data_IF_176124157206
#
_entry.id   IF_176124157206
#
_cell.length_a   1.000
_cell.length_b   1.000
_cell.length_c   1.000
_cell.angle_alpha   90.00
_cell.angle_beta   90.00
_cell.angle_gamma   90.00
#
_symmetry.space_group_name_H-M   'P 1'
#
loop_
_entity.id
_entity.type
_entity.pdbx_description
1 polymer ?
#
# COMPACT_ATOMS: atom_id res chain seq x y z
N UNK A 1 51.89 -11.14 27.30
CA UNK A 1 51.17 -12.28 26.59
C UNK A 1 50.45 -12.07 25.33
N UNK A 2 50.43 -11.76 24.36
CA UNK A 2 49.51 -11.70 23.17
C UNK A 2 48.27 -12.53 23.18
N UNK A 3 47.19 -12.28 23.06
CA UNK A 3 45.84 -13.10 23.20
C UNK A 3 46.36 -14.09 21.34
N UNK A 4 45.78 -14.83 21.37
CA UNK A 4 45.93 -15.63 20.27
C UNK A 4 44.12 -15.31 19.38
N UNK A 5 44.14 -15.40 18.47
CA UNK A 5 42.82 -14.59 16.81
C UNK A 5 42.04 -15.87 17.92
N UNK A 6 41.95 -17.33 18.09
CA UNK A 6 41.21 -17.82 18.68
C UNK A 6 40.27 -17.39 20.12
N UNK A 7 41.78 -16.89 21.00
CA UNK A 7 41.32 -16.06 22.34
C UNK A 7 40.64 -14.37 21.87
N UNK A 8 41.06 -13.95 21.06
CA UNK A 8 40.06 -12.94 20.41
C UNK A 8 39.01 -12.87 20.08
N UNK A 9 38.58 -13.59 19.63
CA UNK A 9 37.25 -14.08 18.50
C UNK A 9 36.53 -14.82 19.86
N UNK A 10 36.73 -16.00 21.08
CA UNK A 10 35.75 -16.13 21.70
C UNK A 10 35.53 -14.98 22.56
N UNK A 11 36.37 -14.04 23.28
CA UNK A 11 36.66 -12.75 24.22
C UNK A 11 35.14 -11.43 23.28
N UNK A 12 35.49 -11.77 21.81
CA UNK A 12 34.51 -10.89 21.03
C UNK A 12 33.29 -11.43 20.96
N UNK A 13 32.92 -12.91 21.17
CA UNK A 13 31.71 -13.44 20.83
C UNK A 13 30.84 -13.89 22.49
N UNK A 14 31.98 -13.51 23.37
CA UNK A 14 31.37 -13.56 24.75
C UNK A 14 30.95 -11.85 25.07
N UNK A 15 31.53 -10.64 24.38
CA UNK A 15 31.18 -9.78 24.77
C UNK A 15 29.94 -9.04 23.82
N UNK A 16 29.52 -9.75 22.91
CA UNK A 16 28.40 -9.60 22.17
C UNK A 16 27.29 -10.29 22.91
N UNK A 17 27.20 -11.21 23.10
CA UNK A 17 26.15 -12.39 23.85
C UNK A 17 26.10 -11.41 25.51
N UNK A 18 27.00 -10.90 26.09
CA UNK A 18 26.94 -10.59 27.30
C UNK A 18 26.02 -9.01 26.58
N UNK A 19 26.39 -8.09 25.83
CA UNK A 19 25.65 -6.95 25.28
C UNK A 19 23.97 -7.51 24.82
N UNK A 20 24.24 -8.38 24.11
CA UNK A 20 22.56 -8.76 23.68
C UNK A 20 21.53 -9.34 24.97
N UNK A 21 22.32 -9.54 25.54
CA UNK A 21 21.53 -10.36 27.13
C UNK A 21 20.88 -8.75 27.79
N UNK A 22 21.48 -7.68 27.77
CA UNK A 22 20.74 -6.27 28.37
C UNK A 22 20.19 -4.98 27.39
N UNK A 23 20.54 -5.40 25.96
CA UNK A 23 19.91 -4.49 25.11
C UNK A 23 19.36 -5.39 23.87
N UNK A 24 17.98 -4.53 23.41
CA UNK A 24 17.26 -5.37 22.69
C UNK A 24 18.13 -5.13 21.39
N UNK A 25 18.45 -3.70 21.17
CA UNK A 25 19.53 -3.22 19.74
C UNK A 25 20.71 -4.41 19.36
N UNK A 26 21.32 -4.89 20.35
CA UNK A 26 22.14 -5.77 20.23
C UNK A 26 22.12 -7.44 20.57
N UNK A 27 20.89 -7.31 20.93
CA UNK A 27 20.26 -9.19 20.67
C UNK A 27 20.18 -8.93 18.73
N UNK A 28 19.22 -7.82 18.59
CA UNK A 28 18.97 -7.76 17.29
C UNK A 28 19.70 -8.17 15.97
N UNK A 29 21.04 -7.17 16.35
CA UNK A 29 22.09 -7.11 15.24
C UNK A 29 22.96 -9.06 15.77
N UNK A 30 22.50 -9.26 16.78
CA UNK A 30 23.07 -10.74 16.93
C UNK A 30 22.14 -12.04 16.38
N UNK A 31 21.00 -12.00 16.12
CA UNK A 31 20.50 -12.31 15.88
C UNK A 31 19.82 -12.83 14.33
N UNK A 32 20.52 -11.14 13.54
CA UNK A 32 20.03 -10.98 12.22
C UNK A 32 21.59 -11.42 12.08
N UNK A 33 22.58 -12.25 12.37
CA UNK A 33 24.36 -11.77 11.72
C UNK A 33 24.36 -12.42 10.58
N UNK A 34 23.48 -13.39 10.21
CA UNK A 34 23.38 -13.84 8.86
C UNK A 34 23.33 -13.15 7.62
N UNK A 35 22.46 -11.96 7.78
CA UNK A 35 22.01 -11.12 7.01
C UNK A 35 23.09 -9.85 6.97
N UNK A 36 23.95 -9.90 7.95
CA UNK A 36 24.34 -8.52 8.48
C UNK A 36 23.74 -7.26 8.49
N UNK A 37 22.54 -7.45 9.17
CA UNK A 37 21.58 -6.54 9.77
C UNK A 37 22.50 -5.25 10.37
N UNK A 38 21.87 -4.38 10.33
CA UNK A 38 22.61 -2.82 10.83
C UNK A 38 21.49 -2.31 11.56
N UNK A 39 21.84 -1.26 12.35
CA UNK A 39 21.35 -0.46 13.50
C UNK A 39 21.21 1.08 12.43
N UNK A 40 19.95 1.00 11.59
CA UNK A 40 20.23 2.45 11.22
C UNK A 40 19.51 3.24 11.92
N UNK A 41 19.12 4.57 12.19
CA UNK A 41 18.94 5.50 13.17
C UNK A 41 17.70 4.96 13.69
N UNK A 42 16.43 5.02 13.11
CA UNK A 42 15.01 4.56 12.81
C UNK A 42 14.94 3.36 13.48
N UNK A 43 15.79 2.26 13.28
CA UNK A 43 15.76 0.96 13.46
C UNK A 43 16.13 1.09 14.96
N UNK A 44 17.23 1.61 15.32
CA UNK A 44 17.67 2.08 16.54
C UNK A 44 17.18 2.77 17.88
N UNK A 45 16.11 3.29 17.46
CA UNK A 45 14.70 4.65 17.84
C UNK A 45 13.90 3.21 18.34
N UNK A 46 13.36 2.09 17.19
CA UNK A 46 12.33 0.98 17.59
C UNK A 46 12.95 0.37 18.65
N UNK A 47 14.23 0.15 18.40
CA UNK A 47 14.56 -1.01 19.45
C UNK A 47 14.84 -0.79 20.92
N UNK A 48 15.34 0.66 21.00
CA UNK A 48 15.12 1.45 22.07
C UNK A 48 14.03 1.77 23.01
N UNK A 49 12.68 1.79 21.89
CA UNK A 49 10.79 1.65 22.46
C UNK A 49 10.74 0.20 22.64
N UNK A 50 11.23 -0.89 21.96
CA UNK A 50 11.21 -2.10 22.49
C UNK A 50 11.69 -2.36 23.65
N UNK A 51 13.02 -1.47 24.03
CA UNK A 51 13.50 -2.22 25.21
C UNK A 51 12.45 -1.75 26.34
N UNK A 52 12.24 -0.30 26.05
CA UNK A 52 11.24 0.20 27.37
C UNK A 52 9.79 -1.06 27.83
N UNK A 53 9.57 -1.34 26.99
CA UNK A 53 8.98 -3.00 27.07
C UNK A 53 9.30 -3.82 28.25
N UNK A 54 10.50 -4.51 27.04
CA UNK A 54 11.21 -5.20 27.85
C UNK A 54 11.95 -5.06 29.67
N UNK A 55 12.13 -3.62 29.81
CA UNK A 55 12.30 -3.49 30.86
C UNK A 55 10.91 -2.77 31.80
N UNK A 56 10.13 -2.92 31.41
CA UNK A 56 7.99 -3.28 32.30
C UNK A 56 7.83 -2.09 31.99
N UNK A 57 7.96 -0.96 31.32
CA UNK A 57 7.12 0.14 30.91
C UNK A 57 5.94 -0.21 30.13
N UNK A 58 4.57 -0.52 30.67
CA UNK A 58 3.87 -0.77 30.01
C UNK A 58 4.06 0.51 28.22
N UNK A 59 3.53 -0.08 27.16
CA UNK A 59 3.49 0.89 26.00
C UNK A 59 2.45 0.45 24.86
N UNK A 60 1.68 1.64 24.65
CA UNK A 60 0.65 0.85 23.60
C UNK A 60 1.01 2.02 22.20
N UNK A 61 2.29 1.14 21.19
CA UNK A 61 2.57 1.62 20.61
C UNK A 61 1.97 1.60 18.79
N UNK A 62 2.27 2.57 17.82
CA UNK A 62 2.17 2.63 16.83
C UNK A 62 2.96 3.34 15.95
N UNK A 63 3.30 1.94 15.07
CA UNK A 63 4.77 2.46 13.93
C UNK A 63 4.52 2.00 12.69
N UNK A 64 4.63 3.11 12.01
CA UNK A 64 4.55 3.54 10.92
C UNK A 64 5.57 3.88 10.13
N UNK A 65 5.61 2.60 8.66
CA UNK A 65 7.07 3.04 8.37
C UNK A 65 6.64 2.34 7.07
N UNK A 66 7.54 2.97 5.99
CA UNK A 66 7.72 2.59 4.57
C UNK A 66 7.42 1.01 4.22
N UNK A 67 7.30 0.56 3.44
CA UNK A 67 7.97 -1.25 2.86
C UNK A 67 9.05 -1.50 2.97
N UNK A 68 9.61 -2.39 3.49
CA UNK A 68 11.00 -2.68 2.71
C UNK A 68 11.94 -2.27 3.60
N UNK A 69 11.49 -1.39 5.01
CA UNK A 69 12.03 -0.78 5.60
C UNK A 69 12.39 -1.17 7.21
N UNK A 70 12.78 -3.07 7.22
CA UNK A 70 13.07 -3.78 7.82
C UNK A 70 12.06 -3.46 9.24
N UNK A 71 11.27 -3.04 9.20
CA UNK A 71 9.92 -3.15 10.38
C UNK A 71 10.04 -4.06 10.73
N UNK A 72 9.29 -5.34 9.98
CA UNK A 72 8.67 -7.01 10.43
C UNK A 72 10.23 -7.51 11.25
N UNK A 73 10.77 -7.43 10.63
CA UNK A 73 12.63 -7.80 11.15
C UNK A 73 12.53 -7.08 12.14
N UNK A 74 12.47 -6.34 12.62
CA UNK A 74 13.42 -5.40 13.85
C UNK A 74 11.65 -5.51 15.16
N UNK A 75 10.58 -5.86 15.04
CA UNK A 75 9.16 -5.91 15.57
C UNK A 75 8.83 -7.57 15.58
N UNK A 76 8.42 -8.22 14.37
CA UNK A 76 7.57 -9.32 14.40
C UNK A 76 8.22 -10.75 14.41
N UNK A 77 9.70 -10.97 13.54
CA UNK A 77 10.41 -11.70 13.23
C UNK A 77 11.35 -11.78 14.85
N UNK A 78 11.56 -10.59 15.32
CA UNK A 78 12.96 -10.60 16.12
C UNK A 78 12.80 -10.92 18.11
N UNK A 79 11.80 -9.60 17.62
CA UNK A 79 11.62 -9.21 19.63
C UNK A 79 10.40 -10.28 19.88
N UNK A 80 9.53 -10.94 19.89
CA UNK A 80 8.91 -11.93 20.70
C UNK A 80 9.55 -13.17 21.12
N UNK A 81 10.90 -13.37 20.42
CA UNK A 81 11.84 -14.02 21.08
C UNK A 81 12.70 -13.90 22.32
N UNK A 82 12.70 -12.30 22.15
CA UNK A 82 13.67 -11.86 22.92
C UNK A 82 13.00 -11.70 24.62
N UNK A 83 11.85 -10.48 24.39
CA UNK A 83 10.95 -10.48 24.98
C UNK A 83 10.20 -12.02 26.03
N UNK A 84 10.28 -12.91 24.91
CA UNK A 84 9.62 -14.18 26.24
C UNK A 84 11.43 -14.82 26.83
N UNK A 85 12.88 -14.72 26.57
CA UNK A 85 13.95 -15.32 27.09
C UNK A 85 13.99 -14.00 28.52
N UNK A 86 13.36 -13.17 28.51
CA UNK A 86 13.54 -11.93 29.36
C UNK A 86 12.41 -11.93 30.35
N UNK A 87 11.00 -12.87 29.99
CA UNK A 87 9.96 -12.62 30.70
C UNK A 87 9.72 -14.15 30.18
N UNK A 88 10.26 -15.20 30.89
CA UNK A 88 9.79 -16.46 30.71
C UNK A 88 8.44 -17.47 31.34
N UNK A 89 7.70 -16.09 32.00
CA UNK A 89 6.27 -16.45 32.15
C UNK A 89 5.21 -15.70 31.33
N UNK A 90 5.38 -15.23 30.62
CA UNK A 90 4.23 -14.29 29.67
C UNK A 90 4.25 -14.40 28.73
N UNK A 91 2.55 -13.53 27.77
CA UNK A 91 2.52 -14.45 26.61
C UNK A 91 2.24 -13.67 25.44
N UNK A 92 2.77 -13.63 24.31
CA UNK A 92 3.04 -12.97 23.15
C UNK A 92 2.59 -13.37 22.09
N UNK A 93 0.71 -12.74 22.12
CA UNK A 93 0.28 -12.76 20.70
C UNK A 93 0.82 -12.15 19.59
N UNK A 94 0.81 -12.30 18.48
CA UNK A 94 1.30 -11.94 16.83
C UNK A 94 0.49 -12.05 16.00
N UNK A 95 -0.06 -11.39 15.37
CA UNK A 95 -1.32 -11.02 14.13
C UNK A 95 -0.52 -10.43 12.89
N UNK A 96 -1.46 -10.97 12.05
CA UNK A 96 -0.71 -10.56 10.50
C UNK A 96 -1.90 -10.92 10.02
N UNK A 97 -2.24 -10.71 8.56
CA UNK A 97 -3.04 -10.78 7.47
C UNK A 97 -3.27 -12.04 7.10
N UNK A 98 -2.43 -12.63 6.91
CA UNK A 98 -2.04 -13.63 6.09
C UNK A 98 -1.53 -14.77 6.64
N UNK A 99 -2.10 -16.52 6.48
CA UNK A 99 -1.03 -17.59 7.26
C UNK A 99 0.13 -17.69 7.09
N UNK A 100 0.67 -17.61 5.82
CA UNK A 100 2.32 -17.46 5.22
C UNK A 100 3.15 -16.43 5.81
N UNK A 101 2.68 -15.40 6.34
CA UNK A 101 3.49 -14.30 6.86
C UNK A 101 3.51 -14.49 8.52
N UNK A 102 2.46 -14.82 9.16
CA UNK A 102 2.11 -15.15 10.63
C UNK A 102 3.17 -16.73 11.07
N UNK A 103 2.94 -17.99 9.49
CA UNK A 103 3.50 -19.13 9.94
C UNK A 103 5.02 -18.61 9.68
N UNK A 104 5.94 -17.83 8.99
CA UNK A 104 7.12 -17.27 8.88
C UNK A 104 7.57 -16.18 10.23
N UNK A 105 6.76 -15.45 11.07
CA UNK A 105 7.42 -15.13 11.71
C UNK A 105 7.24 -16.34 13.53
N UNK A 106 6.58 -16.87 13.21
CA UNK A 106 6.10 -17.99 14.45
C UNK A 106 7.90 -18.43 13.90
N UNK A 107 7.72 -19.30 13.04
CA UNK A 107 9.68 -20.26 12.74
C UNK A 107 10.52 -19.11 12.93
N UNK A 108 11.40 -17.73 12.58
CA UNK A 108 12.17 -16.80 12.73
C UNK A 108 11.73 -17.02 14.68
N UNK A 109 11.16 -16.70 15.14
CA UNK A 109 11.01 -16.48 16.31
C UNK A 109 11.29 -18.36 16.89
N UNK A 110 10.70 -19.27 16.62
CA UNK A 110 11.57 -20.55 17.45
C UNK A 110 12.86 -20.82 17.03
N UNK A 111 13.76 -19.98 15.80
CA UNK A 111 14.63 -20.35 15.25
C UNK A 111 15.48 -19.55 16.22
N UNK A 112 15.17 -18.13 16.80
CA UNK A 112 16.17 -17.36 17.46
C UNK A 112 16.09 -17.83 19.23
N UNK A 113 14.93 -18.60 19.58
CA UNK A 113 14.75 -19.04 20.69
C UNK A 113 15.18 -19.97 20.95
N UNK A 114 15.79 -20.90 19.98
CA UNK A 114 16.53 -22.34 19.98
C UNK A 114 18.30 -21.69 19.87
N UNK A 115 18.17 -21.07 18.80
CA UNK A 115 19.50 -20.57 19.14
C UNK A 115 20.52 -19.81 20.11
N UNK A 116 19.26 -18.98 20.91
CA UNK A 116 19.85 -17.63 21.95
C UNK A 116 19.71 -18.23 23.46
N UNK A 117 18.33 -18.81 23.49
CA UNK A 117 17.66 -18.76 25.07
C UNK A 117 18.81 -19.90 26.11
N UNK A 118 19.23 -20.99 25.37
CA UNK A 118 20.10 -21.20 26.30
C UNK A 118 21.38 -20.70 26.75
N UNK A 119 22.29 -20.13 25.48
CA UNK A 119 23.71 -19.09 25.52
C UNK A 119 23.20 -18.23 26.43
N UNK A 120 21.78 -17.36 26.24
CA UNK A 120 21.85 -16.00 26.75
C UNK A 120 21.41 -16.30 28.09
N UNK A 121 20.50 -17.10 28.58
CA UNK A 121 19.70 -16.70 29.26
C UNK A 121 19.25 -17.73 30.38
N UNK A 122 19.67 -19.31 29.89
CA UNK A 122 19.85 -20.53 30.18
C UNK A 122 18.71 -21.05 30.23
N UNK A 123 17.66 -21.01 29.53
CA UNK A 123 16.23 -20.98 29.17
C UNK A 123 16.53 -21.91 27.91
N UNK A 124 15.09 -23.03 27.89
CA UNK A 124 15.00 -23.86 26.86
C UNK A 124 13.94 -23.87 26.14
N UNK A 125 13.49 -24.22 24.99
CA UNK A 125 11.99 -24.24 24.25
C UNK A 125 11.58 -25.48 24.90
N UNK A 126 9.93 -25.42 24.98
CA UNK A 126 9.22 -26.22 25.37
C UNK A 126 8.49 -27.18 24.21
N UNK A 127 7.34 -27.21 24.21
CA UNK A 127 6.73 -28.06 23.44
C UNK A 127 6.33 -26.89 21.74
N UNK A 128 6.07 -26.60 20.64
CA UNK A 128 6.42 -26.03 19.59
C UNK A 128 5.87 -26.61 18.77
N UNK A 129 4.86 -25.69 17.80
CA UNK A 129 4.70 -25.84 16.10
C UNK A 129 4.95 -25.09 15.22
N UNK A 130 4.60 -24.67 14.41
CA UNK A 130 4.91 -23.64 13.25
C UNK A 130 4.55 -22.16 13.71
N UNK A 131 3.25 -22.17 14.62
CA UNK A 131 2.69 -21.47 14.55
C UNK A 131 2.57 -20.70 16.64
N UNK A 132 3.01 -21.80 17.12
CA UNK A 132 3.34 -21.47 19.19
C UNK A 132 4.53 -22.06 19.07
N UNK A 133 5.06 -21.60 20.08
CA UNK A 133 6.08 -22.04 21.21
C UNK A 133 5.70 -22.00 22.52
N UNK A 134 6.13 -22.84 23.85
CA UNK A 134 6.03 -22.63 24.92
C UNK A 134 7.80 -22.48 25.59
N UNK A 135 8.18 -21.57 26.94
CA UNK A 135 9.23 -22.04 27.53
C UNK A 135 8.90 -23.00 28.07
N UNK A 136 10.38 -23.72 28.17
CA UNK A 136 10.17 -25.55 29.14
C UNK A 136 10.19 -24.55 30.09
N UNK A 137 10.01 -25.18 31.58
CA UNK A 137 9.32 -25.32 32.81
C UNK A 137 9.26 -23.77 33.46
N UNK A 138 8.75 -23.06 32.31
CA UNK A 138 7.98 -21.68 32.50
C UNK A 138 6.10 -21.64 32.01
N UNK A 139 5.77 -20.79 32.85
CA UNK A 139 4.30 -20.90 31.75
C UNK A 139 4.29 -19.64 30.80
N UNK A 140 5.46 -18.97 30.16
CA UNK A 140 5.41 -18.49 28.77
C UNK A 140 5.44 -18.93 27.51
N UNK A 141 4.43 -18.50 26.65
CA UNK A 141 4.13 -18.82 25.47
C UNK A 141 4.30 -17.91 24.20
N UNK A 142 4.37 -18.12 22.67
CA UNK A 142 4.44 -17.18 21.97
C UNK A 142 3.40 -17.72 20.91
N UNK A 143 2.25 -16.76 20.32
CA UNK A 143 1.30 -17.88 19.38
C UNK A 143 0.81 -16.75 18.28
N UNK A 144 1.02 -17.51 17.41
CA UNK A 144 1.06 -16.10 15.92
C UNK A 144 -0.44 -16.99 14.92
N UNK A 145 -0.88 -15.69 14.98
CA UNK A 145 -2.29 -15.90 14.13
C UNK A 145 -2.70 -15.12 13.04
N UNK A 146 -3.73 -15.02 12.41
CA UNK A 146 -4.43 -14.38 11.46
C UNK A 146 -5.20 -13.38 12.46
N UNK A 147 -5.25 -11.75 11.72
CA UNK A 147 -6.10 -10.92 12.50
C UNK A 147 -7.58 -11.29 12.35
N UNK A 148 -7.85 -12.06 11.22
CA UNK A 148 -9.16 -12.44 10.95
C UNK A 148 -10.13 -13.72 11.40
N UNK A 149 -9.61 -14.46 12.23
CA UNK A 149 -9.60 -15.89 12.13
C UNK A 149 -8.56 -16.62 13.58
N UNK A 150 -8.48 -15.95 14.26
CA UNK A 150 -7.60 -16.94 15.77
C UNK A 150 -7.05 -16.43 17.31
N UNK A 151 -7.90 -15.32 17.53
CA UNK A 151 -7.33 -15.02 18.33
C UNK A 151 -7.82 -15.46 20.25
N UNK A 152 -8.81 -16.36 19.80
CA UNK A 152 -9.68 -16.78 20.78
C UNK A 152 -8.98 -17.77 22.17
N UNK A 153 -8.96 -16.98 22.99
CA UNK A 153 -8.87 -18.13 24.14
C UNK A 153 -7.62 -18.26 24.90
N UNK A 154 -6.49 -17.35 24.19
CA UNK A 154 -5.20 -17.37 25.05
C UNK A 154 -4.78 -15.74 25.61
N UNK A 155 -4.66 -15.45 26.63
CA UNK A 155 -4.09 -14.20 27.15
C UNK A 155 -2.60 -13.44 26.31
N UNK A 156 -2.43 -12.33 26.18
CA UNK A 156 -1.65 -11.61 25.88
C UNK A 156 -1.15 -10.42 27.15
N UNK A 157 0.16 -10.31 26.89
CA UNK A 157 0.98 -9.69 27.98
C UNK A 157 1.67 -8.60 26.64
N UNK A 158 1.94 -9.14 26.37
CA UNK A 158 2.74 -8.38 24.89
C UNK A 158 1.04 -8.99 23.45
N UNK A 159 0.72 -7.85 22.53
CA UNK A 159 0.10 -8.09 21.54
C UNK A 159 0.96 -7.55 20.57
N UNK A 160 1.52 -7.95 19.60
CA UNK A 160 2.03 -7.19 18.18
C UNK A 160 0.83 -7.90 17.02
N UNK A 161 0.37 -6.38 16.17
CA UNK A 161 -0.68 -6.98 15.12
C UNK A 161 0.53 -5.99 13.93
N UNK A 162 0.61 -7.05 12.95
CA UNK A 162 1.93 -6.60 11.57
C UNK A 162 0.80 -6.75 10.28
N UNK A 163 0.99 -5.77 9.95
CA UNK A 163 0.27 -4.91 8.53
C UNK A 163 -0.98 -5.92 8.48
N UNK A 164 -1.60 -5.41 8.97
CA UNK A 164 -3.18 -6.00 9.48
C UNK A 164 -3.92 -5.98 8.00
N UNK A 165 -3.11 -5.02 7.02
CA UNK A 165 -4.29 -4.84 5.61
C UNK A 165 -3.49 -5.61 4.16
N UNK A 166 -3.40 -6.39 3.53
CA UNK A 166 -2.74 -7.17 2.27
C UNK A 166 -2.79 -5.67 1.67
N UNK A 167 -3.23 -5.24 0.66
CA UNK A 167 -2.76 -4.87 -0.47
C UNK A 167 -4.34 -3.56 -0.34
N UNK A 168 -3.80 -2.96 -1.75
CA UNK A 168 -4.71 -1.88 -1.83
C UNK A 168 -6.16 -2.16 -2.11
N UNK A 169 -6.49 -3.28 -3.15
CA UNK A 169 -7.55 -3.59 -2.62
C UNK A 169 -8.45 -3.82 -1.27
N UNK A 170 -8.07 -4.83 -0.26
CA UNK A 170 -8.90 -4.28 0.93
C UNK A 170 -8.63 -3.39 1.39
N UNK A 171 -7.39 -2.44 1.51
CA UNK A 171 -7.54 -0.94 2.33
C UNK A 171 -8.65 -0.51 1.73
N UNK A 172 -9.03 -0.28 0.31
CA UNK A 172 -10.38 0.11 0.15
C UNK A 172 -11.83 -0.20 0.34
N UNK A 173 -11.81 -1.95 0.91
CA UNK A 173 -13.04 -2.36 1.31
C UNK A 173 -13.50 -2.00 2.74
N UNK A 174 -14.43 -1.38 2.70
CA UNK A 174 -14.92 -0.52 4.26
C UNK A 174 -15.31 -1.99 4.84
N UNK A 175 -16.03 -3.10 4.41
CA UNK A 175 -16.27 -4.21 4.97
C UNK A 175 -14.78 -5.12 5.36
N UNK A 176 -13.60 -5.02 4.70
CA UNK A 176 -12.57 -5.57 5.56
C UNK A 176 -11.95 -4.58 6.48
N UNK A 177 -11.69 -3.45 6.13
CA UNK A 177 -11.76 -2.55 7.58
C UNK A 177 -12.18 -2.62 8.62
N UNK A 178 -13.76 -2.99 8.62
CA UNK A 178 -14.82 -2.82 9.62
C UNK A 178 -14.53 -3.94 10.44
N UNK A 179 -14.24 -5.45 9.72
CA UNK A 179 -13.86 -6.83 10.07
C UNK A 179 -12.67 -6.66 10.94
N UNK A 180 -11.28 -6.13 10.97
CA UNK A 180 -10.43 -5.61 11.28
C UNK A 180 -10.69 -5.12 12.59
N UNK A 181 -11.14 -3.74 12.70
CA UNK A 181 -11.50 -2.93 13.49
C UNK A 181 -12.73 -4.01 14.76
N UNK A 182 -13.91 -5.08 14.02
CA UNK A 182 -14.09 -6.02 15.11
C UNK A 182 -13.28 -6.68 15.71
N UNK A 183 -12.56 -7.30 15.19
CA UNK A 183 -11.71 -8.21 15.61
C UNK A 183 -11.08 -7.59 16.53
N UNK A 184 -10.70 -6.25 16.38
CA UNK A 184 -9.81 -5.90 17.47
C UNK A 184 -10.24 -5.57 18.74
N UNK A 185 -11.76 -4.81 18.54
CA UNK A 185 -12.24 -4.69 19.76
C UNK A 185 -13.20 -5.55 20.78
N UNK A 186 -13.16 -6.52 19.81
CA UNK A 186 -14.49 -7.96 20.34
C UNK A 186 -13.52 -9.04 20.84
N UNK A 187 -12.08 -9.43 20.04
CA UNK A 187 -11.18 -10.06 20.22
C UNK A 187 -10.01 -9.80 20.69
N UNK A 188 -9.21 -9.24 20.40
CA UNK A 188 -7.60 -8.88 20.61
C UNK A 188 -7.61 -7.86 22.04
N UNK A 189 -8.55 -6.85 22.00
CA UNK A 189 -8.38 -5.84 23.33
C UNK A 189 -9.17 -7.12 24.41
N UNK A 190 -9.72 -7.77 24.39
CA UNK A 190 -10.15 -8.42 25.04
C UNK A 190 -9.46 -9.36 25.84
N UNK A 191 -7.86 -9.81 25.30
CA UNK A 191 -7.26 -10.48 25.73
C UNK A 191 -6.17 -10.08 26.53
N UNK A 192 -5.71 -8.41 26.56
CA UNK A 192 -4.90 -7.55 27.10
C UNK A 192 -5.10 -8.26 28.27
N UNK A 193 -3.90 -8.77 28.64
CA UNK A 193 -3.41 -9.31 30.45
C UNK A 193 -3.74 -7.43 31.03
N UNK A 194 -3.77 -7.29 32.55
CA UNK A 194 -3.37 -6.37 33.32
C UNK A 194 -1.73 -5.66 32.99
N UNK A 195 -1.16 -4.84 32.51
CA UNK A 195 -0.49 -3.99 32.45
C UNK A 195 0.50 -4.36 31.20
N UNK A 196 -0.94 -5.38 30.14
CA UNK A 196 -0.09 -5.48 28.63
C UNK A 196 0.33 -4.37 28.03
N UNK A 197 1.36 -4.75 26.92
CA UNK A 197 2.08 -4.01 25.75
C UNK A 197 1.25 -4.37 24.66
N UNK A 198 0.79 -3.22 23.76
CA UNK A 198 0.42 -3.50 22.22
C UNK A 198 1.40 -2.62 21.15
N UNK A 199 1.61 -3.36 20.24
CA UNK A 199 2.35 -2.52 19.50
C UNK A 199 1.46 -3.25 17.97
N UNK A 200 1.28 -2.03 17.36
CA UNK A 200 0.69 -2.16 15.52
C UNK A 200 2.00 -1.35 14.73
N UNK A 201 1.96 -2.25 13.87
CA UNK A 201 3.20 -1.98 12.72
C UNK A 201 2.30 -2.35 11.54
N UNK A 202 2.46 -1.12 10.93
CA UNK A 202 1.89 -1.00 9.40
C UNK A 202 2.56 -0.20 8.55
N UNK A 203 2.10 -0.33 7.05
CA UNK A 203 2.03 1.11 6.24
C UNK A 203 1.02 1.19 6.49
N UNK A 204 0.91 2.61 6.15
CA UNK A 204 -0.14 3.37 6.32
C UNK A 204 -1.06 3.42 4.79
N UNK A 205 -2.25 3.04 4.89
CA UNK A 205 -3.18 2.63 3.74
C UNK A 205 -4.25 4.37 3.00
N UNK A 206 -4.93 4.27 4.42
CA UNK A 206 -5.95 5.42 4.49
C UNK A 206 -6.55 6.25 5.73
N UNK A 207 -6.62 7.08 5.80
CA UNK A 207 -6.95 7.55 7.13
C UNK A 207 -7.67 6.90 8.40
N UNK A 208 -9.37 5.80 7.58
CA UNK A 208 -9.23 5.21 8.31
C UNK A 208 -9.23 3.84 8.41
N UNK A 209 -8.12 3.18 8.56
CA UNK A 209 -7.17 2.04 8.37
C UNK A 209 -7.14 1.59 10.25
N UNK A 210 -6.51 0.83 10.36
CA UNK A 210 -6.49 0.58 11.83
C UNK A 210 -5.86 1.22 12.42
N UNK A 211 -4.83 2.08 11.99
CA UNK A 211 -4.53 3.02 13.21
C UNK A 211 -5.02 4.27 13.44
N UNK A 212 -5.41 4.77 11.88
CA UNK A 212 -6.38 6.12 12.31
C UNK A 212 -7.03 5.33 13.08
N UNK A 213 -8.20 4.39 12.94
CA UNK A 213 -9.19 4.58 14.23
C UNK A 213 -8.03 4.26 15.29
N UNK A 214 -7.65 3.96 15.83
CA UNK A 214 -7.01 3.70 17.10
C UNK A 214 -6.70 5.07 17.84
N UNK A 215 -5.62 5.64 16.60
CA UNK A 215 -5.77 7.60 16.90
C UNK A 215 -6.98 7.85 17.56
N UNK A 216 -7.85 8.10 16.80
CA UNK A 216 -8.63 8.69 16.69
C UNK A 216 -9.53 8.45 17.95
N UNK A 217 -9.89 7.38 18.49
CA UNK A 217 -10.82 6.71 19.54
C UNK A 217 -10.06 7.52 21.26
N UNK A 218 -8.25 7.62 21.05
CA UNK A 218 -7.83 7.58 22.45
C UNK A 218 -8.14 6.65 23.64
N UNK A 219 -8.95 5.52 22.92
CA UNK A 219 -8.85 4.15 24.13
C UNK A 219 -7.66 4.26 25.08
N UNK A 220 -6.69 4.05 24.58
CA UNK A 220 -5.05 3.93 25.34
C UNK A 220 -4.50 5.20 25.26
N UNK A 221 -3.77 5.47 25.82
CA UNK A 221 -2.42 6.37 25.64
C UNK A 221 -1.67 5.60 24.58
N UNK A 222 -1.57 6.00 23.20
CA UNK A 222 -0.87 5.53 22.21
C UNK A 222 0.19 6.38 21.68
N UNK A 223 1.58 6.21 22.05
CA UNK A 223 2.41 6.59 21.55
C UNK A 223 2.87 6.22 19.66
N UNK A 224 2.21 7.39 18.90
CA UNK A 224 2.43 7.11 17.64
C UNK A 224 4.49 7.44 17.12
N UNK A 225 4.49 6.57 16.52
CA UNK A 225 6.02 6.90 15.96
C UNK A 225 5.85 6.68 14.46
N UNK A 226 6.40 7.82 13.67
CA UNK A 226 6.02 7.31 12.32
C UNK A 226 7.39 8.15 11.07
N UNK A 227 7.93 7.28 10.59
CA UNK A 227 8.71 7.40 9.86
C UNK A 227 8.22 8.26 8.07
N UNK A 228 7.96 8.72 7.74
CA UNK A 228 8.41 8.93 6.04
C UNK A 228 9.36 8.88 5.94
N UNK A 229 9.57 8.26 4.06
CA UNK A 229 10.59 7.56 3.41
C UNK A 229 11.46 9.08 2.73
N UNK A 230 10.49 10.27 2.77
CA UNK A 230 11.46 11.31 2.47
C UNK A 230 11.13 12.39 3.77
N UNK A 231 11.68 12.95 4.69
CA UNK A 231 11.65 13.53 5.50
C UNK A 231 10.98 15.07 4.53
N UNK A 232 9.49 15.45 5.27
CA UNK A 232 9.34 16.73 4.99
C UNK A 232 8.80 17.54 5.74
N UNK A 233 7.81 18.59 5.83
CA UNK A 233 7.37 19.57 6.46
C UNK A 233 8.25 20.03 7.90
N UNK A 234 9.19 19.86 7.98
CA UNK A 234 10.21 20.51 8.89
C UNK A 234 10.41 21.85 9.18
N UNK A 235 10.68 22.42 10.12
CA UNK A 235 10.96 23.77 10.24
C UNK A 235 12.69 24.27 9.33
N UNK A 236 13.08 25.48 8.73
CA UNK A 236 14.34 24.96 8.07
C UNK A 236 15.42 25.33 9.15
N UNK A 237 15.34 25.10 10.37
CA UNK A 237 16.34 25.28 10.98
C UNK A 237 16.50 23.72 12.38
N UNK A 238 15.39 22.76 11.75
CA UNK A 238 15.01 21.69 12.77
C UNK A 238 14.89 20.30 11.56
N UNK A 239 15.68 19.47 12.53
CA UNK A 239 15.74 17.95 12.13
C UNK A 239 14.65 17.21 12.60
N UNK A 240 13.96 15.85 11.96
CA UNK A 240 13.23 14.99 12.57
C UNK A 240 13.63 13.93 13.91
N UNK A 241 13.46 13.41 14.38
CA UNK A 241 13.46 12.74 15.50
C UNK A 241 14.66 11.85 15.35
N UNK A 242 15.34 11.54 14.02
CA UNK A 242 16.92 10.73 13.81
C UNK A 242 17.71 11.68 13.07
N UNK A 243 17.41 13.01 13.14
CA UNK A 243 18.65 13.83 12.56
C UNK A 243 18.53 14.29 11.21
N UNK A 244 17.75 14.01 10.51
CA UNK A 244 17.36 14.02 8.90
C UNK A 244 16.93 15.35 8.70
N UNK A 245 17.06 16.39 7.44
CA UNK A 245 16.37 17.64 6.84
C UNK A 245 15.85 17.22 6.62
N UNK A 246 14.54 18.13 5.87
CA UNK A 246 13.51 17.94 4.18
C UNK A 246 14.54 17.50 3.39
N UNK A 247 14.01 16.66 2.86
CA UNK A 247 14.08 16.34 1.50
C UNK A 247 15.36 14.99 1.36
N UNK A 248 15.98 14.04 2.79
CA UNK A 248 16.42 13.20 2.66
C UNK A 248 16.16 12.10 3.59
N UNK A 249 16.47 11.19 2.69
CA UNK A 249 15.38 9.80 2.71
C UNK A 249 15.70 9.24 3.94
N UNK A 250 14.91 8.23 4.44
CA UNK A 250 14.83 7.68 5.52
C UNK A 250 15.97 6.39 5.42
N UNK A 251 16.15 5.87 4.76
CA UNK A 251 17.36 5.03 4.58
C UNK A 251 18.27 4.92 2.86
N UNK A 252 19.25 6.05 3.21
CA UNK A 252 19.28 6.43 1.58
C UNK A 252 20.43 5.22 1.10
N UNK A 253 21.14 4.05 1.79
CA UNK A 253 21.43 3.32 1.50
C UNK A 253 20.96 2.22 0.69
N UNK A 254 19.72 1.59 1.48
CA UNK A 254 18.89 0.45 0.61
C UNK A 254 17.72 1.72 -0.10
N UNK A 255 17.51 2.87 -0.22
CA UNK A 255 15.94 3.77 -0.70
C UNK A 255 16.92 5.10 -1.01
N UNK A 256 17.98 4.87 -1.84
CA UNK A 256 17.99 5.90 -2.47
C UNK A 256 16.93 7.46 -3.05
N UNK A 257 17.49 8.37 -2.86
CA UNK A 257 16.14 9.24 -2.99
C UNK A 257 15.82 9.47 -4.81
N UNK A 258 16.24 9.28 -5.76
CA UNK A 258 16.11 8.81 -7.01
C UNK A 258 15.18 8.10 -7.25
N UNK A 259 15.54 6.97 -6.05
CA UNK A 259 15.05 5.16 -6.61
C UNK A 259 13.39 6.31 -5.56
N UNK A 260 13.29 6.94 -4.62
CA UNK A 260 12.21 6.76 -4.32
C UNK A 260 11.14 7.67 -4.54
N UNK A 261 11.67 8.77 -5.66
CA UNK A 261 11.15 9.83 -6.78
C UNK A 261 10.92 9.38 -7.74
N UNK A 262 11.04 8.25 -8.29
CA UNK A 262 10.68 7.14 -9.60
C UNK A 262 9.23 6.29 -9.02
N UNK A 263 9.27 5.68 -7.45
CA UNK A 263 8.79 5.44 -6.97
C UNK A 263 7.05 6.31 -7.11
N UNK A 264 7.65 7.84 -6.19
CA UNK A 264 6.61 8.77 -6.62
C UNK A 264 6.19 8.59 -7.78
N UNK A 265 6.38 8.91 -8.78
CA UNK A 265 6.20 8.95 -10.66
C UNK A 265 5.16 7.62 -10.92
N UNK A 266 6.10 6.51 -10.51
CA UNK A 266 4.81 4.93 -11.00
C UNK A 266 3.93 5.47 -9.72
N UNK A 267 3.90 5.40 -8.77
CA UNK A 267 2.17 5.43 -8.11
C UNK A 267 1.07 6.65 -8.41
N UNK A 268 1.75 7.81 -8.27
CA UNK A 268 0.92 8.91 -7.92
C UNK A 268 1.07 9.39 -6.52
N UNK A 269 0.92 10.64 -6.19
CA UNK A 269 1.19 11.69 -5.38
C UNK A 269 0.26 10.76 -3.61
N UNK A 270 -0.93 11.11 -4.02
CA UNK A 270 -1.71 10.10 -3.03
C UNK A 270 -1.37 9.08 -2.47
N UNK A 271 -1.13 7.49 -3.20
CA UNK A 271 -0.93 6.25 -3.00
C UNK A 271 0.84 6.58 -2.28
N UNK A 272 1.93 7.64 -2.86
CA UNK A 272 3.00 7.46 -2.42
C UNK A 272 3.07 8.13 -0.79
N UNK A 273 1.75 9.13 -0.49
CA UNK A 273 2.03 9.75 0.36
C UNK A 273 1.51 8.79 1.97
N UNK A 274 0.40 7.79 1.13
CA UNK A 274 -0.02 6.82 2.24
C UNK A 274 1.04 6.40 2.56
N UNK A 275 1.38 5.22 1.41
CA UNK A 275 2.44 4.33 1.58
C UNK A 275 3.65 4.97 1.97
N UNK A 276 4.32 5.81 1.56
CA UNK A 276 5.81 5.87 1.72
C UNK A 276 5.68 7.25 2.72
N UNK A 277 4.79 8.12 2.71
CA UNK A 277 5.32 9.28 3.99
C UNK A 277 4.14 8.88 4.58
N UNK A 278 3.39 7.91 4.85
CA UNK A 278 2.82 7.55 5.92
C UNK A 278 1.45 8.44 6.30
N UNK A 279 1.14 9.38 5.32
CA UNK A 279 0.26 10.52 5.42
C UNK A 279 -1.06 10.21 4.28
N UNK A 280 -1.77 9.10 4.96
CA UNK A 280 -2.88 9.19 3.82
C UNK A 280 -3.75 10.05 3.95
N UNK A 281 -4.65 10.62 2.71
CA UNK A 281 -5.48 11.41 3.02
C UNK A 281 -7.29 11.16 2.50
N UNK A 282 -7.22 11.90 3.24
CA UNK A 282 -9.38 11.05 3.09
C UNK A 282 -9.43 11.49 1.73
N UNK A 283 -9.85 10.51 0.78
CA UNK A 283 -10.50 10.82 -0.30
C UNK A 283 -11.58 12.29 -0.31
N UNK A 284 -10.89 13.03 -0.61
CA UNK A 284 -12.24 14.21 -0.37
C UNK A 284 -12.15 14.49 -1.93
N UNK A 285 -13.78 14.04 -2.62
CA UNK A 285 -13.75 14.06 -3.74
C UNK A 285 -13.16 14.52 -5.10
N UNK A 286 -12.13 13.89 -5.69
CA UNK A 286 -11.88 13.90 -6.74
C UNK A 286 -10.36 13.19 -7.12
N UNK A 287 -10.65 12.01 -7.96
CA UNK A 287 -9.60 11.08 -8.02
C UNK A 287 -9.37 11.76 -8.65
N UNK A 288 -9.28 12.96 -9.64
CA UNK A 288 -8.15 13.66 -10.75
C UNK A 288 -8.72 14.95 -10.67
N UNK A 289 -7.87 15.89 -10.37
CA UNK A 289 -7.96 17.35 -10.09
C UNK A 289 -7.85 17.86 -11.50
N UNK A 290 -8.61 18.78 -11.40
CA UNK A 290 -8.71 19.79 -12.52
C UNK A 290 -7.69 20.50 -13.23
N UNK A 291 -6.61 20.58 -12.39
CA UNK A 291 -5.25 21.15 -12.43
C UNK A 291 -4.29 20.05 -13.29
N UNK A 292 -4.96 19.01 -13.55
CA UNK A 292 -3.95 17.77 -13.72
C UNK A 292 -4.50 17.55 -15.36
N UNK A 293 -5.87 18.33 -15.52
CA UNK A 293 -6.10 17.86 -16.82
C UNK A 293 -5.29 18.99 -18.08
N UNK A 294 -5.14 18.00 -18.98
CA UNK A 294 -4.08 19.22 -19.87
C UNK A 294 -4.83 19.22 -21.23
N UNK A 295 -5.34 20.01 -22.02
CA UNK A 295 -5.90 20.21 -23.05
C UNK A 295 -5.05 20.41 -24.22
N UNK A 296 -5.76 20.03 -26.03
CA UNK A 296 -5.24 19.91 -26.66
C UNK A 296 -5.92 20.36 -28.00
N UNK A 297 -5.80 21.33 -29.25
CA UNK A 297 -6.15 21.73 -30.79
C UNK A 297 -6.07 20.89 -31.55
N UNK A 298 -6.99 20.61 -32.59
CA UNK A 298 -6.02 19.09 -33.83
C UNK A 298 -5.53 20.36 -34.89
N UNK A 299 -5.20 21.68 -34.76
CA UNK A 299 -4.37 22.53 -35.10
C UNK A 299 -4.05 23.80 -35.25
N UNK A 300 -2.97 24.59 -35.12
CA UNK A 300 -2.37 25.76 -35.47
C UNK A 300 -3.65 27.00 -35.53
N UNK A 301 -4.06 26.38 -36.58
CA UNK A 301 -5.30 27.47 -37.22
C UNK A 301 -6.36 27.39 -36.07
N UNK A 302 -6.91 26.29 -35.70
CA UNK A 302 -7.91 26.60 -34.67
C UNK A 302 -7.51 27.19 -33.00
N UNK A 303 -6.25 27.05 -32.98
CA UNK A 303 -5.49 27.62 -31.89
C UNK A 303 -5.91 29.31 -31.87
N UNK A 304 -5.21 29.68 -33.22
CA UNK A 304 -5.34 31.02 -33.11
C UNK A 304 -6.97 31.72 -33.04
N UNK A 305 -7.74 30.95 -34.09
CA UNK A 305 -9.07 31.53 -34.28
C UNK A 305 -9.40 31.35 -32.87
N UNK A 306 -9.70 30.25 -32.06
CA UNK A 306 -9.82 30.43 -30.06
C UNK A 306 -8.87 31.43 -29.38
N UNK A 307 -7.76 32.20 -29.97
CA UNK A 307 -7.23 32.64 -28.93
C UNK A 307 -6.82 32.10 -27.92
N UNK A 308 -5.89 30.85 -28.22
CA UNK A 308 -5.44 29.84 -27.25
C UNK A 308 -3.69 29.88 -27.46
N UNK A 309 -3.01 29.66 -26.34
CA UNK A 309 -1.51 29.92 -26.70
C UNK A 309 -0.53 28.42 -26.35
N UNK A 310 0.30 28.31 -26.80
CA UNK A 310 1.17 26.99 -26.78
C UNK A 310 1.83 26.52 -25.09
N UNK A 311 0.98 27.74 -24.18
CA UNK A 311 0.77 26.98 -22.71
C UNK A 311 0.08 26.46 -22.30
N UNK A 312 -1.41 27.01 -23.22
CA UNK A 312 -2.68 26.36 -22.68
C UNK A 312 -2.78 24.96 -23.30
N UNK A 313 -2.51 24.82 -24.52
CA UNK A 313 -3.07 23.89 -25.26
C UNK A 313 -1.64 23.28 -26.19
N UNK A 314 -2.06 21.89 -26.39
CA UNK A 314 -0.95 20.74 -27.13
C UNK A 314 -1.68 21.27 -28.63
N UNK A 315 -1.01 20.74 -29.74
CA UNK A 315 -1.27 20.92 -31.30
C UNK A 315 -1.40 19.49 -31.48
N UNK A 316 -2.28 18.66 -31.43
CA UNK A 316 -2.22 17.40 -31.89
C UNK A 316 -1.33 17.03 -33.04
N UNK A 317 -0.30 15.85 -32.27
CA UNK A 317 0.74 14.94 -33.31
C UNK A 317 0.02 14.68 -34.57
N UNK A 318 0.58 15.24 -35.27
CA UNK A 318 0.38 14.33 -36.93
C UNK A 318 0.09 13.04 -36.90
N UNK A 319 1.70 12.10 -36.11
CA UNK A 319 1.52 10.90 -36.12
C UNK A 319 1.08 10.43 -34.96
N UNK A 320 0.03 9.20 -34.93
CA UNK A 320 -0.16 8.99 -33.58
C UNK A 320 -0.06 7.45 -33.56
N UNK A 321 0.88 6.78 -32.82
CA UNK A 321 1.34 5.16 -33.02
C UNK A 321 0.20 4.31 -32.86
N UNK A 322 -0.70 4.63 -32.25
CA UNK A 322 -1.82 3.12 -31.66
C UNK A 322 -3.43 4.10 -31.55
N UNK A 323 -4.47 4.32 -32.31
CA UNK A 323 -5.77 4.44 -32.18
C UNK A 323 -6.73 3.20 -31.46
N UNK A 324 -7.37 3.34 -30.75
CA UNK A 324 -7.88 2.43 -30.22
C UNK A 324 -9.48 3.23 -29.62
N UNK A 325 -10.77 1.99 -29.86
CA UNK A 325 -12.15 2.34 -29.01
C UNK A 325 -12.38 1.54 -27.76
N UNK A 326 -12.81 2.31 -26.71
CA UNK A 326 -12.96 1.61 -25.87
C UNK A 326 -14.67 1.69 -25.22
N UNK A 327 -15.20 0.53 -25.08
CA UNK A 327 -17.00 0.90 -25.09
C UNK A 327 -17.16 0.10 -23.86
N UNK A 328 -18.05 0.52 -22.77
CA UNK A 328 -18.97 -0.10 -21.70
C UNK A 328 -19.96 0.24 -22.03
N UNK A 329 -20.72 -1.27 -22.37
CA UNK A 329 -22.15 -1.11 -22.96
C UNK A 329 -22.61 -2.12 -22.38
N UNK A 330 -23.46 -1.66 -21.14
CA UNK A 330 -24.03 -2.99 -20.17
C UNK A 330 -25.76 -2.78 -20.92
N UNK A 331 -26.12 -4.23 -21.23
CA UNK A 331 -27.68 -4.31 -21.68
C UNK A 331 -28.20 -5.13 -20.65
N UNK A 332 -29.14 -4.89 -19.76
CA UNK A 332 -29.87 -5.37 -19.04
C UNK A 332 -31.26 -5.64 -19.78
N UNK A 333 -31.93 -6.90 -19.64
CA UNK A 333 -32.70 -7.18 -20.69
C UNK A 333 -34.14 -6.32 -20.13
N UNK A 334 -34.47 -5.62 -19.34
CA UNK A 334 -36.20 -5.13 -18.82
C UNK A 334 -35.89 -3.37 -19.22
N UNK A 335 -36.77 -3.10 -20.25
CA UNK A 335 -37.61 -1.91 -20.10
C UNK A 335 -36.55 -0.40 -19.63
N UNK A 336 -35.22 -0.48 -19.28
CA UNK A 336 -34.46 0.47 -19.42
C UNK A 336 -33.54 1.10 -19.81
N UNK A 337 -33.23 1.96 -20.99
CA UNK A 337 -32.03 2.33 -21.78
C UNK A 337 -31.01 2.41 -20.76
N UNK A 338 -29.59 1.69 -20.55
CA UNK A 338 -28.41 1.68 -19.92
C UNK A 338 -27.65 2.44 -20.46
N UNK A 339 -27.20 3.10 -19.70
CA UNK A 339 -26.10 4.30 -19.96
C UNK A 339 -25.05 3.79 -20.98
N UNK A 340 -24.37 3.88 -21.92
CA UNK A 340 -23.33 3.51 -23.06
C UNK A 340 -22.06 4.64 -23.04
N UNK A 341 -21.05 4.01 -22.30
CA UNK A 341 -20.16 4.84 -22.72
C UNK A 341 -19.08 4.29 -23.81
N UNK A 342 -19.02 5.13 -24.67
CA UNK A 342 -17.54 5.22 -26.08
C UNK A 342 -16.93 6.24 -25.96
N UNK A 343 -15.09 5.47 -26.05
CA UNK A 343 -14.68 6.77 -26.40
C UNK A 343 -13.76 6.30 -26.88
N UNK A 344 -12.93 7.29 -27.72
CA UNK A 344 -12.13 6.98 -29.33
C UNK A 344 -10.49 7.60 -28.66
N UNK A 345 -9.41 6.58 -28.38
CA UNK A 345 -7.92 7.31 -28.12
C UNK A 345 -6.81 7.26 -28.46
N UNK A 346 -5.93 8.01 -28.70
CA UNK A 346 -4.90 7.82 -29.43
C UNK A 346 -3.23 8.09 -29.06
N UNK A 347 -2.35 7.52 -29.22
CA UNK A 347 -1.34 7.33 -28.19
C UNK A 347 0.09 7.68 -29.09
N UNK A 348 0.75 8.50 -28.60
CA UNK A 348 1.92 9.00 -29.01
C UNK A 348 3.18 9.09 -27.92
N UNK A 349 4.06 8.02 -27.67
CA UNK A 349 4.85 7.57 -26.97
C UNK A 349 4.12 7.32 -25.56
N UNK A 350 4.58 8.34 -24.59
CA UNK A 350 3.77 7.93 -22.90
C UNK A 350 2.26 9.25 -23.22
N UNK A 351 2.45 9.53 -24.06
CA UNK A 351 0.84 10.67 -24.45
C UNK A 351 -0.13 10.25 -24.83
N UNK A 352 -1.41 10.12 -24.25
CA UNK A 352 -2.62 9.90 -24.66
C UNK A 352 -3.78 11.20 -24.84
N UNK A 353 -4.22 10.93 -25.90
CA UNK A 353 -5.32 12.02 -26.55
C UNK A 353 -6.67 11.19 -26.78
N UNK A 354 -7.79 11.79 -25.81
CA UNK A 354 -9.09 11.63 -25.81
C UNK A 354 -9.41 12.28 -27.59
N UNK A 355 -9.95 11.61 -28.51
CA UNK A 355 -10.37 11.88 -29.74
C UNK A 355 -11.84 12.33 -29.47
N UNK A 356 -11.80 13.44 -30.31
CA UNK A 356 -13.98 14.13 -30.26
C UNK A 356 -15.01 13.19 -30.69
N UNK A 357 -16.25 13.16 -30.40
CA UNK A 357 -17.18 12.33 -31.03
C UNK A 357 -17.33 11.19 -29.76
N UNK A 358 -17.22 11.09 -28.79
CA UNK A 358 -17.22 10.26 -27.79
C UNK A 358 -18.95 9.83 -27.47
N UNK A 359 -19.48 8.70 -26.94
CA UNK A 359 -20.63 8.44 -26.38
C UNK A 359 -20.40 8.54 -25.24
N UNK A 360 -21.96 9.10 -24.60
CA UNK A 360 -21.97 8.95 -22.91
C UNK A 360 -23.85 9.10 -23.24
N UNK A 361 -24.43 8.00 -23.43
CA UNK A 361 -25.47 7.98 -23.74
C UNK A 361 -26.77 6.97 -23.35
N UNK A 362 -28.01 7.00 -22.72
CA UNK A 362 -28.66 5.41 -22.86
C UNK A 362 -29.11 5.49 -24.46
N UNK A 363 -28.41 4.37 -24.64
CA UNK A 363 -29.16 3.96 -26.27
C UNK A 363 -29.30 2.80 -25.88
N UNK A 364 -30.05 1.97 -27.12
CA UNK A 364 -30.65 0.39 -27.43
C UNK A 364 -29.39 -0.34 -28.02
N UNK A 365 -29.30 -1.51 -28.12
CA UNK A 365 -28.50 -2.44 -28.81
C UNK A 365 -27.80 -1.91 -30.08
N UNK A 366 -29.56 -1.31 -30.63
CA UNK A 366 -29.08 -1.32 -32.45
C UNK A 366 -28.36 0.09 -32.73
N UNK A 367 -28.72 1.28 -31.65
CA UNK A 367 -28.49 2.86 -31.35
C UNK A 367 -26.60 2.45 -31.30
N UNK A 368 -26.45 1.31 -30.20
CA UNK A 368 -24.71 1.06 -29.91
C UNK A 368 -24.33 0.87 -31.17
N UNK A 369 -24.43 -0.32 -31.70
CA UNK A 369 -23.90 -0.61 -33.05
C UNK A 369 -23.95 0.71 -33.69
N UNK A 370 -24.64 1.49 -34.04
CA UNK A 370 -24.66 2.46 -34.46
C UNK A 370 -23.71 3.43 -34.36
N UNK A 371 -23.45 3.76 -32.70
CA UNK A 371 -22.50 4.45 -32.71
C UNK A 371 -21.21 4.21 -32.66
N UNK A 372 -21.15 3.02 -32.55
CA UNK A 372 -19.43 1.88 -33.10
C UNK A 372 -18.97 2.23 -34.30
N UNK A 373 -19.98 2.11 -35.13
CA UNK A 373 -20.13 1.67 -36.62
C UNK A 373 -19.19 3.43 -36.68
N UNK A 374 -20.54 4.43 -35.84
CA UNK A 374 -19.69 5.47 -36.43
C UNK A 374 -18.54 6.42 -36.12
N UNK A 375 -18.17 5.96 -34.41
CA UNK A 375 -16.76 6.15 -34.69
C UNK A 375 -15.62 5.93 -35.02
N UNK A 376 -15.93 3.62 -35.89
CA UNK A 376 -15.19 3.70 -36.74
C UNK A 376 -15.07 4.36 -38.23
N UNK A 377 -16.04 4.85 -38.43
CA UNK A 377 -15.50 5.65 -40.18
C UNK A 377 -14.87 7.00 -39.17
N UNK A 378 -15.15 7.41 -38.55
CA UNK A 378 -14.84 8.68 -38.66
C UNK A 378 -13.08 8.58 -37.86
N UNK A 379 -12.92 7.26 -37.03
CA UNK A 379 -11.45 7.53 -37.30
C UNK A 379 -11.21 5.49 -37.65
N UNK A 380 -11.15 5.58 -38.85
CA UNK A 380 -10.63 4.54 -39.61
C UNK A 380 -9.39 3.50 -38.96
N UNK A 381 -8.17 4.36 -39.01
CA UNK A 381 -7.13 3.84 -38.30
C UNK A 381 -7.49 2.86 -36.83
N UNK A 382 -8.07 3.35 -36.15
CA UNK A 382 -8.90 2.02 -35.16
C UNK A 382 -9.06 1.08 -35.17
N UNK A 383 -8.31 0.12 -35.06
CA UNK A 383 -8.64 -1.20 -35.47
C UNK A 383 -8.99 -1.68 -34.41
N UNK A 384 -8.65 -1.66 -33.26
CA UNK A 384 -9.39 -2.23 -32.06
C UNK A 384 -10.32 -1.80 -31.03
N UNK A 385 -11.33 -2.14 -30.99
CA UNK A 385 -12.69 -1.86 -30.39
C UNK A 385 -12.54 -2.55 -29.19
N UNK A 386 -12.23 -2.29 -27.70
CA UNK A 386 -12.35 -2.98 -26.68
C UNK A 386 -13.63 -3.02 -26.01
N UNK A 387 -14.64 -3.97 -26.10
CA UNK A 387 -15.66 -3.67 -25.29
C UNK A 387 -15.76 -4.84 -24.10
N UNK A 388 -16.60 -4.16 -23.58
CA UNK A 388 -16.57 -3.99 -21.52
C UNK A 388 -17.46 -5.82 -21.94
N UNK A 389 -16.79 -7.11 -21.23
CA UNK A 389 -17.37 -8.39 -21.19
C UNK A 389 -18.40 -8.57 -19.70
N UNK A 390 -19.52 -7.84 -19.08
CA UNK A 390 -20.38 -8.32 -18.65
C UNK A 390 -21.62 -9.34 -18.64
N UNK A 391 -21.72 -10.40 -17.70
CA UNK A 391 -22.97 -10.83 -17.89
C UNK A 391 -23.98 -11.24 -18.82
N UNK A 392 -24.02 -10.20 -19.58
CA UNK A 392 -24.62 -10.65 -20.95
C UNK A 392 -23.77 -10.91 -22.13
N UNK A 393 -22.76 -10.32 -22.29
CA UNK A 393 -21.38 -9.73 -22.84
C UNK A 393 -21.24 -11.13 -24.21
N UNK A 394 -21.15 -12.46 -23.79
CA UNK A 394 -21.12 -13.50 -24.99
C UNK A 394 -21.90 -13.56 -26.05
N UNK A 395 -22.73 -13.33 -26.21
CA UNK A 395 -23.87 -13.40 -26.94
C UNK A 395 -24.10 -11.95 -27.75
N UNK A 396 -23.51 -10.75 -27.37
CA UNK A 396 -23.84 -9.33 -27.60
C UNK A 396 -22.78 -9.39 -28.45
N UNK A 397 -21.26 -9.60 -28.05
CA UNK A 397 -20.13 -9.44 -28.50
C UNK A 397 -19.77 -10.39 -29.44
N UNK A 398 -20.56 -11.46 -29.73
CA UNK A 398 -20.91 -12.35 -31.05
C UNK A 398 -21.18 -11.88 -31.94
N UNK A 399 -22.71 -11.34 -31.65
CA UNK A 399 -23.73 -10.46 -32.56
C UNK A 399 -22.18 -8.72 -33.20
N UNK A 400 -21.71 -8.17 -31.92
CA UNK A 400 -20.76 -7.27 -32.66
C UNK A 400 -19.81 -7.91 -33.72
N UNK A 401 -18.80 -8.80 -33.36
CA UNK A 401 -18.26 -9.49 -34.04
C UNK A 401 -18.49 -10.08 -35.39
N UNK A 402 -19.36 -9.96 -35.92
CA UNK A 402 -19.64 -10.44 -37.04
C UNK A 402 -20.41 -9.09 -37.95
N UNK A 403 -20.41 -8.27 -37.02
CA UNK A 403 -21.23 -7.10 -37.56
C UNK A 403 -20.14 -5.41 -38.10
N UNK A 404 -18.84 -5.96 -36.54
CA UNK A 404 -18.04 -4.94 -37.27
C UNK A 404 -16.59 -5.52 -36.78
N UNK A 405 -15.49 -5.56 -37.81
CA UNK A 405 -13.79 -5.89 -37.30
C UNK A 405 -13.65 -5.07 -36.19
N UNK A 406 -12.35 -5.95 -35.54
CA UNK A 406 -11.52 -5.17 -34.40
C UNK A 406 -11.89 -5.65 -33.31
N UNK A 407 -13.38 -6.01 -32.83
CA UNK A 407 -14.22 -6.42 -31.76
C UNK A 407 -13.18 -7.32 -30.69
N UNK A 408 -12.94 -6.73 -29.50
CA UNK A 408 -12.02 -7.55 -28.66
C UNK A 408 -12.85 -7.05 -27.09
N UNK A 409 -13.28 -8.07 -27.03
CA UNK A 409 -13.88 -8.45 -25.02
C UNK A 409 -13.01 -8.13 -24.31
N UNK A 410 -13.16 -7.58 -23.28
CA UNK A 410 -12.17 -6.89 -22.30
C UNK A 410 -13.19 -7.49 -20.77
N UNK A 411 -12.48 -8.38 -20.26
CA UNK A 411 -12.75 -8.57 -18.87
C UNK A 411 -12.37 -7.82 -17.87
N UNK A 412 -13.36 -6.73 -17.07
CA UNK A 412 -12.85 -5.56 -16.05
C UNK A 412 -12.32 -5.99 -14.76
N UNK A 413 -12.38 -7.22 -14.51
CA UNK A 413 -11.45 -7.76 -13.80
C UNK A 413 -12.52 -7.63 -12.42
N UNK A 414 -12.12 -7.94 -11.48
CA UNK A 414 -12.68 -7.76 -9.77
C UNK A 414 -12.77 -6.26 -9.18
N UNK A 415 -11.62 -5.67 -9.54
CA UNK A 415 -11.87 -4.35 -8.92
C UNK A 415 -13.21 -3.12 -9.43
N UNK A 416 -13.43 -2.15 -8.52
CA UNK A 416 -14.61 -1.67 -8.70
C UNK A 416 -14.27 -0.31 -9.66
N UNK A 417 -15.39 0.72 -9.96
CA UNK A 417 -14.91 1.42 -10.92
C UNK A 417 -14.44 2.64 -10.51
N UNK A 418 -14.18 2.86 -8.88
CA UNK A 418 -13.60 3.77 -8.58
C UNK A 418 -12.83 2.75 -8.44
N UNK A 419 -11.96 2.14 -8.08
CA UNK A 419 -10.19 1.88 -7.79
C UNK A 419 -9.38 1.87 -9.40
N UNK A 420 -10.13 1.28 -10.49
CA UNK A 420 -9.90 0.91 -11.66
C UNK A 420 -9.79 2.50 -12.35
N UNK A 421 -10.58 3.44 -11.88
CA UNK A 421 -10.37 5.06 -12.53
C UNK A 421 -8.98 6.03 -11.60
N UNK A 422 -8.86 5.35 -10.28
CA UNK A 422 -8.02 5.78 -9.34
C UNK A 422 -6.46 5.36 -9.83
N UNK A 423 -6.28 4.32 -11.00
CA UNK A 423 -5.22 3.64 -11.55
C UNK A 423 -4.85 4.76 -12.66
N UNK A 424 -5.43 4.85 -13.06
CA UNK A 424 -5.22 6.36 -14.28
C UNK A 424 -4.80 7.42 -14.02
N UNK A 425 -5.01 8.15 -12.68
CA UNK A 425 -4.34 9.26 -11.96
C UNK A 425 -3.47 9.56 -12.12
N UNK A 426 -2.18 8.47 -11.89
CA UNK A 426 -0.58 9.12 -12.31
C UNK A 426 -0.57 9.56 -13.44
N UNK A 427 -1.33 9.02 -14.50
CA UNK A 427 -1.17 9.67 -15.61
C UNK A 427 -1.27 10.87 -16.33
N UNK A 428 -2.62 11.03 -15.44
CA UNK A 428 -3.23 12.80 -15.24
C UNK A 428 -2.13 13.70 -14.71
N UNK A 429 -1.83 13.22 -13.51
CA UNK A 429 -0.93 13.81 -12.49
C UNK A 429 0.54 14.61 -13.21
N UNK A 430 0.96 13.28 -13.99
CA UNK A 430 2.15 13.78 -15.17
C UNK A 430 2.00 14.12 -16.39
N UNK A 431 0.93 14.79 -16.73
CA UNK A 431 0.45 15.72 -17.57
C UNK A 431 0.34 14.63 -18.74
N UNK A 432 0.60 13.52 -19.30
CA UNK A 432 0.23 12.75 -20.18
C UNK A 432 -1.15 12.49 -20.84
N UNK A 433 -2.00 13.03 -20.18
CA UNK A 433 -3.51 12.83 -20.36
C UNK A 433 -3.99 14.35 -21.32
N UNK A 434 -4.06 13.90 -22.76
CA UNK A 434 -5.18 15.73 -23.13
C UNK A 434 -6.19 14.87 -23.70
N UNK A 435 -7.16 16.24 -23.36
CA UNK A 435 -8.70 15.94 -23.89
C UNK A 435 -8.63 17.17 -25.25
N UNK A 436 -10.08 17.17 -25.78
CA UNK A 436 -10.06 18.22 -26.75
C UNK A 436 -10.27 19.65 -25.85
N UNK A 437 -9.70 21.02 -25.77
CA UNK A 437 -10.50 22.19 -25.16
C UNK A 437 -11.46 22.90 -25.41
N UNK A 438 -11.91 22.97 -23.91
CA UNK A 438 -13.58 23.24 -24.14
C UNK A 438 -14.18 24.75 -25.18
N UNK A 439 -13.47 25.29 -24.96
CA UNK A 439 -13.39 26.60 -26.65
C UNK A 439 -13.65 25.52 -27.65
N UNK A 440 -12.87 24.54 -28.24
CA UNK A 440 -13.22 24.19 -29.07
C UNK A 440 -14.32 22.61 -29.26
N UNK A 441 -14.37 21.85 -28.18
CA UNK A 441 -14.71 20.92 -27.72
C UNK A 441 -15.90 21.39 -26.38
N UNK A 442 -17.15 22.29 -26.76
CA UNK A 442 -17.73 22.16 -25.33
C UNK A 442 -18.30 20.76 -24.26
N UNK A 443 -18.31 20.24 -25.07
CA UNK A 443 -18.60 18.28 -24.28
C UNK A 443 -17.68 17.98 -23.81
N UNK A 444 -16.37 18.67 -23.63
CA UNK A 444 -15.02 18.45 -22.58
C UNK A 444 -15.43 18.57 -21.46
N UNK A 445 -16.58 19.82 -21.22
CA UNK A 445 -17.07 20.28 -20.25
C UNK A 445 -17.48 19.14 -19.02
N UNK A 446 -18.20 18.70 -19.49
CA UNK A 446 -18.94 17.65 -19.12
C UNK A 446 -18.53 16.23 -18.17
N UNK A 447 -17.45 15.75 -19.42
CA UNK A 447 -16.36 15.15 -18.95
C UNK A 447 -15.31 15.76 -17.64
N UNK A 448 -14.89 17.09 -17.92
CA UNK A 448 -13.81 17.36 -16.53
C UNK A 448 -14.77 17.68 -15.04
N UNK A 449 -16.00 17.61 -15.39
CA UNK A 449 -16.99 17.74 -14.45
C UNK A 449 -17.34 16.47 -13.63
N UNK A 450 -17.36 15.53 -14.54
CA UNK A 450 -17.47 13.82 -14.24
C UNK A 450 -16.59 13.46 -13.94
N UNK A 451 -15.16 13.62 -14.03
CA UNK A 451 -13.87 13.03 -13.72
C UNK A 451 -13.44 13.87 -12.33
N UNK A 452 -13.77 15.04 -12.38
CA UNK A 452 -13.37 15.94 -10.77
C UNK A 452 -14.33 16.46 -9.93
N UNK A 453 -15.19 15.65 -10.38
CA UNK A 453 -16.90 15.77 -9.30
C UNK A 453 -16.92 14.92 -8.33
#
# INVERSE_FOLDING_TARGET
>A
MELTNEQRQGIALAAREELARRSYAYYFLLANSDINAKLYDYINLICDKLQEIVDGKQKHLILELPPQHGKSMAVTETFPSYYLMRHPDKSVMVTSYAENMYTRFGRKNIQHYRDFASRLFGLTIGKNSSNDFTVAGHRGEAYFTSILGGGTGRPADLLIIDDPIKDDKEAASPTVKENIWNEWTSTFSTRLQKNSSVIVIMTRWQTDDLAGRLLDKMDFDWEEIKFPAIAYDLPSSQTDAIGRHNGEALNPELHPIEQLLTQKANLGTQKFNALYQQAPTVQEGNIIKREWIKFYVPDRETMVRLHLTEKEVKILPRHLQQTIQAWDATFKSKENDDFVAGQTWSRRDAEVFLRPGWCHKRLSFTQTLGAIKYQSTIYPESTSKLVEDKANGPAIIDTLKKKIPGIMPVSPGADSKEARFASVSPYFEAGQVYIPHPKWKPESEELIEEWCG
#
